data_IF_857731080485
#
_entry.id   IF_857731080485
#
_cell.length_a   1.000
_cell.length_b   1.000
_cell.length_c   1.000
_cell.angle_alpha   90.00
_cell.angle_beta   90.00
_cell.angle_gamma   90.00
#
_symmetry.space_group_name_H-M   'P 1'
#
loop_
_entity.id
_entity.type
_entity.pdbx_description
1 polymer ?
#
# COMPACT_ATOMS: atom_id res chain seq x y z
N UNK A 1 -0.83 14.01 -13.10
CA UNK A 1 -0.68 12.64 -12.22
C UNK A 1 -2.45 12.59 -12.44
N UNK A 2 -2.95 11.24 -11.90
CA UNK A 2 -4.39 10.69 -11.50
C UNK A 2 -5.16 11.70 -9.94
N UNK A 3 -6.34 11.27 -10.04
CA UNK A 3 -6.53 11.35 -8.17
C UNK A 3 -5.67 10.72 -7.53
N UNK A 4 -5.71 11.69 -5.92
CA UNK A 4 -5.10 11.20 -4.73
C UNK A 4 -6.11 10.59 -4.26
N UNK A 5 -7.40 10.02 -4.57
CA UNK A 5 -8.13 8.62 -4.16
C UNK A 5 -7.39 7.52 -4.46
N UNK A 6 -6.88 7.67 -6.07
CA UNK A 6 -6.31 6.20 -6.33
C UNK A 6 -5.04 5.75 -4.83
N UNK A 7 -4.50 6.74 -4.67
CA UNK A 7 -3.51 6.34 -3.41
C UNK A 7 -4.21 5.94 -1.79
N UNK A 8 -5.55 6.15 -1.64
CA UNK A 8 -6.60 5.96 -0.32
C UNK A 8 -7.51 5.14 -1.43
N UNK A 9 -7.19 3.87 -1.03
CA UNK A 9 -8.37 2.59 -1.45
C UNK A 9 -9.30 1.69 -0.39
N UNK A 10 -10.20 1.72 -0.09
CA UNK A 10 -11.52 1.21 1.33
C UNK A 10 -11.22 -0.13 0.25
N UNK A 11 -10.80 -1.41 1.41
CA UNK A 11 -10.78 -2.65 1.04
C UNK A 11 -10.42 -3.57 1.73
N UNK A 12 -10.51 -5.00 1.60
CA UNK A 12 -10.17 -6.39 2.18
C UNK A 12 -8.78 -6.63 1.92
N UNK A 13 -7.63 -6.60 2.53
CA UNK A 13 -6.60 -7.46 2.92
C UNK A 13 -6.48 -8.56 1.87
N UNK A 14 -5.50 -9.16 1.85
CA UNK A 14 -4.46 -8.77 2.82
C UNK A 14 -3.10 -8.07 1.43
N UNK A 15 -3.29 -8.12 -0.07
CA UNK A 15 -2.81 -7.26 -0.86
C UNK A 15 -3.93 -6.25 -1.56
N UNK A 16 -3.22 -4.98 -1.55
CA UNK A 16 -3.94 -4.28 -3.20
C UNK A 16 -3.84 -4.71 -4.56
N UNK A 17 -2.19 -5.44 -5.10
CA UNK A 17 -2.09 -6.35 -6.28
C UNK A 17 -2.92 -7.14 -6.54
N UNK A 18 -2.53 -8.56 -5.12
CA UNK A 18 -3.39 -9.91 -5.22
C UNK A 18 -4.33 -10.25 -4.67
N UNK A 19 -4.85 -9.62 -3.86
CA UNK A 19 -6.41 -9.70 -3.51
C UNK A 19 -7.46 -8.36 -4.35
N UNK A 20 -6.85 -6.96 -3.86
CA UNK A 20 -8.09 -6.19 -4.35
C UNK A 20 -8.11 -6.02 -5.98
N UNK A 21 -6.80 -6.11 -6.62
CA UNK A 21 -7.13 -5.96 -8.38
C UNK A 21 -8.04 -7.03 -8.73
N UNK A 22 -7.54 -8.09 -8.90
CA UNK A 22 -8.05 -9.04 -8.50
C UNK A 22 -9.42 -9.75 -8.11
N UNK A 23 -10.12 -9.41 -6.94
CA UNK A 23 -11.35 -8.88 -6.75
C UNK A 23 -12.18 -7.94 -7.68
N UNK A 24 -11.38 -7.07 -7.88
CA UNK A 24 -11.82 -6.07 -9.06
C UNK A 24 -12.28 -6.53 -10.16
N UNK A 25 -11.15 -7.14 -11.19
CA UNK A 25 -11.14 -7.61 -12.16
C UNK A 25 -12.31 -8.58 -12.16
N UNK A 26 -12.92 -9.49 -11.45
CA UNK A 26 -13.77 -10.74 -11.40
C UNK A 26 -15.32 -9.69 -11.17
N UNK A 27 -15.16 -8.54 -10.83
CA UNK A 27 -16.39 -8.08 -10.50
C UNK A 27 -16.72 -7.72 -11.61
N UNK A 28 -16.10 -7.28 -12.39
CA UNK A 28 -16.57 -6.40 -13.78
C UNK A 28 -16.92 -7.46 -14.76
N UNK A 29 -16.08 -8.79 -14.46
CA UNK A 29 -16.16 -9.69 -15.58
C UNK A 29 -17.16 -10.36 -15.45
N UNK A 30 -17.41 -10.44 -14.12
CA UNK A 30 -19.17 -11.55 -13.61
C UNK A 30 -19.84 -10.41 -14.17
N UNK A 31 -19.81 -8.80 -14.54
CA UNK A 31 -21.13 -8.57 -14.76
C UNK A 31 -21.25 -7.84 -16.33
N UNK A 32 -20.19 -8.18 -17.19
CA UNK A 32 -20.17 -8.54 -18.32
C UNK A 32 -20.74 -9.58 -18.27
N UNK A 33 -20.69 -10.77 -17.92
CA UNK A 33 -21.32 -12.35 -18.36
C UNK A 33 -22.11 -12.37 -17.19
N UNK A 34 -23.45 -11.93 -17.40
CA UNK A 34 -24.64 -12.69 -16.12
C UNK A 34 -25.11 -13.94 -16.41
N UNK A 35 -24.95 -14.28 -17.64
CA UNK A 35 -25.45 -15.70 -18.35
C UNK A 35 -24.30 -16.43 -18.23
N UNK A 36 -23.56 -16.49 -17.79
CA UNK A 36 -22.38 -17.34 -18.26
C UNK A 36 -22.60 -18.85 -16.69
N UNK A 37 -22.39 -19.44 -17.58
CA UNK A 37 -22.55 -21.06 -16.11
C UNK A 37 -21.53 -21.21 -15.57
N UNK A 38 -20.56 -20.95 -15.52
CA UNK A 38 -19.52 -21.05 -15.07
C UNK A 38 -18.28 -19.46 -15.56
N UNK A 39 -16.93 -19.69 -14.57
CA UNK A 39 -16.03 -19.20 -15.09
C UNK A 39 -14.74 -20.42 -14.77
N UNK A 40 -13.59 -19.73 -15.66
CA UNK A 40 -12.29 -20.21 -15.18
C UNK A 40 -11.21 -19.04 -15.31
N UNK A 41 -10.11 -18.83 -14.50
CA UNK A 41 -9.48 -18.16 -14.82
C UNK A 41 -8.28 -18.66 -13.98
N UNK A 42 -7.17 -17.97 -15.64
CA UNK A 42 -5.59 -18.46 -15.35
C UNK A 42 -4.85 -17.22 -14.89
N UNK A 43 -3.88 -17.20 -13.77
CA UNK A 43 -3.24 -16.55 -13.12
C UNK A 43 -2.04 -16.95 -13.45
N UNK A 44 -1.30 -15.31 -13.33
CA UNK A 44 0.54 -15.98 -14.33
C UNK A 44 1.25 -15.10 -13.54
N UNK A 45 2.31 -15.63 -13.69
CA UNK A 45 3.68 -14.70 -12.75
C UNK A 45 3.67 -14.93 -11.16
N UNK A 46 4.08 -13.45 -10.96
CA UNK A 46 4.09 -13.43 -9.28
C UNK A 46 2.82 -13.79 -8.90
N UNK A 47 1.55 -13.19 -9.61
CA UNK A 47 0.13 -13.31 -8.84
C UNK A 47 -0.34 -15.07 -8.78
N UNK A 48 -0.19 -15.76 -9.58
CA UNK A 48 0.27 -17.33 -9.13
C UNK A 48 1.06 -17.61 -8.53
N UNK A 49 2.45 -17.31 -8.87
CA UNK A 49 3.32 -17.91 -7.29
C UNK A 49 3.43 -17.65 -6.27
N UNK A 50 2.16 -16.20 -5.44
CA UNK A 50 2.23 -16.30 -4.34
C UNK A 50 1.04 -16.12 -3.97
N UNK A 51 -0.23 -16.30 -4.87
CA UNK A 51 -1.98 -16.00 -5.04
C UNK A 51 -2.11 -16.21 -4.04
N UNK A 52 -2.45 -17.83 -3.54
CA UNK A 52 -2.49 -18.52 -2.43
C UNK A 52 -2.70 -18.09 -1.25
N UNK A 53 -1.23 -17.84 -0.78
CA UNK A 53 -0.87 -16.51 0.38
C UNK A 53 -1.47 -15.44 0.70
N UNK A 54 -1.99 -14.63 -0.78
CA UNK A 54 -2.78 -13.03 -0.63
C UNK A 54 -4.01 -13.72 -0.79
N UNK A 55 -4.78 -14.84 -0.90
CA UNK A 55 -6.07 -15.23 -1.44
C UNK A 55 -6.87 -14.73 -2.54
N UNK A 56 -5.61 -14.72 -3.23
CA UNK A 56 -6.35 -14.48 -4.55
C UNK A 56 -7.29 -15.26 -4.77
N UNK A 57 -7.28 -16.66 -5.29
CA UNK A 57 -8.48 -16.95 -5.23
C UNK A 57 -9.51 -17.63 -4.48
N UNK A 58 -9.76 -16.85 -3.16
CA UNK A 58 -10.42 -17.60 -2.55
C UNK A 58 -11.35 -15.81 -2.96
N UNK A 59 -10.40 -14.60 -3.00
CA UNK A 59 -11.27 -13.44 -3.42
C UNK A 59 -12.16 -13.80 -4.97
N UNK A 60 -11.34 -13.85 -5.96
CA UNK A 60 -12.12 -14.21 -7.37
C UNK A 60 -13.33 -15.18 -7.36
N UNK A 61 -13.11 -16.67 -6.76
CA UNK A 61 -14.05 -17.68 -6.32
C UNK A 61 -15.37 -17.15 -5.72
N UNK A 62 -15.15 -16.03 -4.33
CA UNK A 62 -16.33 -15.37 -3.42
C UNK A 62 -16.85 -14.25 -4.46
N UNK A 63 -16.12 -13.44 -5.25
CA UNK A 63 -16.35 -12.06 -6.12
C UNK A 63 -17.79 -12.85 -7.55
N UNK A 64 -16.92 -14.61 -7.67
CA UNK A 64 -17.84 -14.70 -8.99
C UNK A 64 -19.08 -16.13 -8.47
N UNK A 65 -19.01 -16.21 -7.43
CA UNK A 65 -20.44 -16.62 -6.45
C UNK A 65 -21.17 -16.53 -6.81
N UNK A 66 -22.95 -17.14 -6.82
CA UNK A 66 -22.75 -18.21 -6.79
C UNK A 66 -22.17 -19.57 -8.27
N UNK A 67 -21.64 -18.83 -8.97
CA UNK A 67 -21.22 -19.47 -10.41
C UNK A 67 -20.32 -20.69 -9.98
N UNK A 68 -19.91 -21.63 -10.60
CA UNK A 68 -18.82 -22.64 -10.56
C UNK A 68 -17.82 -21.63 -10.88
N UNK A 69 -16.41 -21.92 -10.33
CA UNK A 69 -15.16 -21.30 -10.58
C UNK A 69 -13.86 -22.05 -10.56
N UNK A 70 -13.10 -22.47 -11.93
CA UNK A 70 -11.93 -23.40 -12.15
C UNK A 70 -10.63 -21.98 -11.89
N UNK A 71 -9.81 -22.09 -11.07
CA UNK A 71 -8.48 -21.75 -10.68
C UNK A 71 -7.60 -22.40 -11.54
N UNK A 72 -6.80 -21.78 -12.57
CA UNK A 72 -5.52 -22.03 -13.23
C UNK A 72 -4.27 -21.70 -12.93
N UNK A 73 -3.24 -22.65 -12.46
CA UNK A 73 -2.14 -21.52 -11.75
C UNK A 73 -0.90 -22.11 -12.85
N UNK A 74 -0.15 -20.54 -13.39
CA UNK A 74 1.11 -20.81 -14.11
C UNK A 74 2.18 -19.70 -14.16
N UNK A 75 2.42 -20.01 -13.00
CA UNK A 75 4.30 -18.98 -12.30
C UNK A 75 4.95 -19.24 -13.62
N UNK A 76 5.10 -20.21 -13.84
CA UNK A 76 6.23 -20.34 -14.88
C UNK A 76 5.89 -19.05 -16.08
N UNK A 77 4.97 -18.61 -16.49
CA UNK A 77 4.43 -17.88 -17.48
C UNK A 77 4.41 -15.94 -16.72
N UNK A 78 5.21 -15.45 -17.45
CA UNK A 78 5.50 -14.31 -17.37
C UNK A 78 5.38 -13.77 -18.39
N UNK A 79 3.72 -12.42 -18.38
CA UNK A 79 3.79 -11.53 -19.40
C UNK A 79 4.43 -10.40 -19.64
N UNK A 80 5.00 -10.45 -21.01
CA UNK A 80 5.73 -9.24 -21.38
C UNK A 80 4.67 -7.82 -20.76
N UNK A 81 4.00 -7.65 -20.66
CA UNK A 81 3.16 -6.23 -20.18
C UNK A 81 2.96 -5.91 -19.04
N UNK A 82 3.00 -6.95 -18.02
CA UNK A 82 2.75 -6.89 -16.54
C UNK A 82 3.45 -8.14 -15.89
N UNK A 83 3.78 -8.55 -14.76
CA UNK A 83 3.78 -10.03 -13.95
C UNK A 83 3.01 -10.44 -13.21
N UNK A 84 1.78 -9.62 -12.94
CA UNK A 84 0.65 -9.97 -12.77
C UNK A 84 -0.77 -10.09 -13.78
N UNK A 85 -0.62 -11.21 -14.56
CA UNK A 85 -1.45 -11.23 -15.26
C UNK A 85 -2.87 -12.12 -15.13
N UNK A 86 -4.08 -11.57 -15.39
CA UNK A 86 -4.89 -12.88 -14.90
C UNK A 86 -5.93 -13.04 -16.54
N UNK A 87 -6.43 -14.11 -16.63
CA UNK A 87 -7.02 -14.68 -17.77
C UNK A 87 -8.45 -15.15 -17.58
N UNK A 88 -9.62 -14.22 -17.54
CA UNK A 88 -10.67 -14.99 -17.44
C UNK A 88 -11.34 -15.37 -18.68
N UNK A 89 -11.96 -16.90 -18.45
CA UNK A 89 -12.82 -17.38 -19.53
C UNK A 89 -13.88 -17.31 -18.87
N UNK A 90 -15.52 -16.45 -19.55
CA UNK A 90 -16.68 -17.04 -18.96
C UNK A 90 -17.67 -18.10 -19.80
N UNK A 91 -17.90 -19.29 -19.28
CA UNK A 91 -18.52 -20.40 -19.57
C UNK A 91 -19.66 -20.74 -19.95
N UNK A 92 -20.16 -21.08 -21.22
CA UNK A 92 -21.78 -21.74 -21.20
C UNK A 92 -21.63 -23.16 -20.27
N UNK A 93 -23.42 -23.61 -20.34
CA UNK A 93 -23.65 -24.72 -19.57
C UNK A 93 -22.93 -26.61 -20.49
N UNK A 94 -22.18 -26.15 -21.38
CA UNK A 94 -21.48 -27.38 -22.00
C UNK A 94 -19.92 -26.96 -21.83
N UNK A 95 -19.65 -25.94 -21.30
CA UNK A 95 -18.10 -26.10 -20.79
C UNK A 95 -17.41 -24.85 -21.93
N UNK A 96 -18.24 -24.51 -23.26
CA UNK A 96 -17.37 -23.82 -24.31
C UNK A 96 -17.14 -22.37 -23.61
N UNK A 97 -15.84 -21.43 -24.19
CA UNK A 97 -16.02 -20.23 -23.92
C UNK A 97 -16.65 -19.17 -24.81
N UNK A 98 -17.53 -18.38 -23.96
CA UNK A 98 -18.17 -17.57 -24.93
C UNK A 98 -17.35 -16.15 -24.91
N UNK A 99 -17.26 -15.93 -23.62
CA UNK A 99 -16.23 -14.10 -23.64
C UNK A 99 -14.91 -14.57 -22.90
N UNK A 100 -14.01 -14.03 -23.06
CA UNK A 100 -12.68 -14.02 -22.33
C UNK A 100 -11.80 -12.22 -22.24
N UNK A 101 -10.78 -12.73 -21.69
CA UNK A 101 -10.33 -11.30 -20.78
C UNK A 101 -8.85 -11.33 -20.52
N UNK A 102 -7.92 -10.61 -21.13
CA UNK A 102 -6.61 -10.57 -20.64
C UNK A 102 -6.74 -9.14 -19.66
N UNK A 103 -6.55 -9.32 -18.57
CA UNK A 103 -6.08 -8.23 -17.73
C UNK A 103 -4.97 -8.11 -16.55
N UNK A 104 -4.45 -7.26 -16.14
CA UNK A 104 -3.34 -7.00 -15.04
C UNK A 104 -3.60 -6.96 -13.86
N UNK A 105 -3.24 -6.54 -12.95
CA UNK A 105 -2.89 -6.56 -11.50
C UNK A 105 -1.62 -5.51 -11.44
N UNK A 106 -1.84 -3.74 -11.82
CA UNK A 106 -0.50 -3.01 -11.79
C UNK A 106 -0.04 -2.62 -10.27
N UNK A 107 -0.70 -2.57 -9.03
CA UNK A 107 -0.46 -2.65 -7.89
C UNK A 107 -1.48 -1.43 -7.31
N UNK A 108 -1.56 -1.05 -6.27
CA UNK A 108 -2.44 -0.37 -5.44
C UNK A 108 -4.12 -0.77 -5.64
N UNK A 109 -4.81 -1.88 -5.98
CA UNK A 109 -5.89 -2.71 -6.22
C UNK A 109 -6.32 -2.08 -7.71
N UNK A 110 -5.30 -1.23 -8.87
CA UNK A 110 -6.07 -0.59 -9.89
C UNK A 110 -5.40 -1.96 -11.01
N UNK A 111 -6.36 -2.01 -11.86
CA UNK A 111 -6.19 -3.24 -13.25
C UNK A 111 -5.75 -2.23 -14.32
N UNK A 112 -4.73 -3.11 -15.33
CA UNK A 112 -4.94 -2.35 -16.75
C UNK A 112 -5.10 -3.73 -17.86
N UNK A 113 -5.64 -3.34 -19.12
CA UNK A 113 -5.38 -3.70 -20.42
C UNK A 113 -4.24 -4.06 -21.16
N UNK A 114 -3.58 -4.79 -22.13
CA UNK A 114 -2.19 -4.71 -22.34
C UNK A 114 -2.52 -3.12 -23.82
N UNK A 115 -3.82 -3.50 -24.36
CA UNK A 115 -3.99 -2.21 -25.71
C UNK A 115 -4.79 -1.10 -24.54
N UNK A 116 -4.81 -1.04 -23.36
CA UNK A 116 -5.80 0.40 -22.52
C UNK A 116 -4.13 1.27 -22.35
N UNK A 117 -4.53 2.60 -23.03
CA UNK A 117 -3.75 3.57 -22.44
C UNK A 117 -3.34 3.37 -20.79
N UNK A 118 -2.26 3.18 -19.86
CA UNK A 118 -2.02 3.21 -19.10
C UNK A 118 -3.13 4.70 -18.19
N UNK A 119 -4.03 4.39 -17.10
CA UNK A 119 -5.17 5.03 -16.92
C UNK A 119 -6.05 5.80 -17.31
N UNK A 120 -7.32 4.98 -18.14
CA UNK A 120 -8.64 5.70 -17.96
C UNK A 120 -8.97 6.61 -17.08
N UNK A 121 -8.08 6.80 -16.11
CA UNK A 121 -8.60 8.15 -14.65
C UNK A 121 -7.91 9.10 -15.32
N UNK A 122 -9.02 10.11 -15.48
CA UNK A 122 -8.98 11.46 -16.07
C UNK A 122 -7.90 12.03 -15.30
N UNK A 123 -7.02 12.56 -15.78
CA UNK A 123 -5.60 13.09 -15.36
C UNK A 123 -5.99 14.72 -13.93
N UNK A 124 -5.61 14.51 -12.89
CA UNK A 124 -6.64 15.59 -11.84
C UNK A 124 -5.22 16.77 -11.94
N UNK A 125 -4.13 16.28 -12.19
CA UNK A 125 -3.23 16.71 -11.92
C UNK A 125 -2.50 17.24 -12.73
N UNK A 126 -2.37 18.87 -13.43
CA UNK A 126 -1.20 19.19 -14.58
C UNK A 126 0.40 19.53 -14.48
N UNK A 127 0.52 19.09 -12.78
CA UNK A 127 2.27 18.87 -12.61
C UNK A 127 2.49 17.43 -12.54
N UNK A 128 4.24 17.12 -13.28
CA UNK A 128 3.48 15.46 -12.43
C UNK A 128 5.18 15.24 -11.68
N UNK A 129 6.02 16.50 -11.15
CA UNK A 129 7.15 16.26 -10.33
C UNK A 129 6.98 16.92 -8.75
N UNK A 130 7.89 16.91 -7.90
CA UNK A 130 7.63 17.77 -6.47
C UNK A 130 8.45 19.27 -6.98
N UNK A 131 9.32 19.23 -7.95
CA UNK A 131 9.75 20.28 -8.01
C UNK A 131 8.66 21.36 -8.89
N UNK A 132 7.92 21.03 -9.91
CA UNK A 132 7.09 21.77 -10.52
C UNK A 132 6.21 21.59 -9.77
N UNK A 133 5.67 21.16 -8.73
CA UNK A 133 4.36 21.41 -7.51
C UNK A 133 4.89 22.62 -6.92
N UNK A 134 6.11 22.61 -6.08
CA UNK A 134 6.35 23.57 -5.30
C UNK A 134 6.77 24.99 -6.14
N UNK A 135 7.31 24.96 -7.41
CA UNK A 135 7.57 26.52 -7.75
C UNK A 135 5.58 26.96 -8.05
N UNK A 136 4.66 25.98 -7.85
CA UNK A 136 3.78 26.59 -8.69
C UNK A 136 2.99 27.10 -7.13
N UNK A 137 3.07 26.45 -5.79
CA UNK A 137 2.61 26.34 -4.32
C UNK A 137 3.30 27.69 -3.69
N UNK A 138 4.83 28.18 -4.61
CA UNK A 138 5.28 29.09 -3.96
C UNK A 138 4.69 30.86 -4.77
N UNK A 139 4.62 30.16 -6.20
CA UNK A 139 3.77 31.31 -6.78
C UNK A 139 2.55 32.11 -6.78
N UNK A 140 1.89 30.92 -6.49
CA UNK A 140 0.05 31.22 -6.20
C UNK A 140 0.39 31.35 -4.51
N UNK A 141 1.66 30.92 -3.67
CA UNK A 141 1.13 31.02 -1.66
C UNK A 141 -0.06 30.33 -1.64
N UNK A 142 0.16 29.11 -1.94
CA UNK A 142 -0.58 27.72 -1.63
C UNK A 142 0.38 26.86 -0.64
N UNK A 143 -0.29 26.19 0.26
CA UNK A 143 0.29 25.35 0.87
C UNK A 143 0.17 23.93 -0.25
N UNK A 144 0.84 22.52 0.17
CA UNK A 144 0.40 21.08 -1.10
C UNK A 144 -1.33 20.71 -0.30
N UNK A 145 -1.68 20.84 0.85
CA UNK A 145 -3.11 20.58 0.88
C UNK A 145 -4.12 21.45 -0.14
N UNK A 146 -3.90 22.81 0.41
CA UNK A 146 -4.39 23.42 -0.69
C UNK A 146 -4.17 23.51 -2.58
N UNK A 147 -2.98 23.44 -2.83
CA UNK A 147 -2.99 22.91 -3.83
C UNK A 147 -3.34 21.27 -4.64
N UNK A 148 -3.67 20.71 -3.31
CA UNK A 148 -4.86 19.47 -3.92
C UNK A 148 -6.11 19.84 -3.38
N UNK A 149 -6.71 20.58 -2.82
CA UNK A 149 -7.83 21.42 -2.62
C UNK A 149 -8.04 21.99 -4.21
N UNK A 150 -7.28 22.72 -4.75
CA UNK A 150 -7.18 23.07 -5.75
C UNK A 150 -7.62 22.59 -7.38
N UNK A 151 -6.85 21.25 -7.09
CA UNK A 151 -6.90 20.69 -8.54
C UNK A 151 -8.73 19.30 -8.24
N UNK A 152 -8.40 18.96 -7.17
CA UNK A 152 -9.35 17.99 -6.87
C UNK A 152 -10.74 18.38 -6.80
N UNK A 153 -10.86 19.78 -5.85
CA UNK A 153 -12.10 20.49 -5.82
C UNK A 153 -12.30 19.86 -4.01
N UNK A 154 -13.79 20.08 -3.69
CA UNK A 154 -13.97 20.24 -2.39
C UNK A 154 -14.13 18.87 -1.74
N UNK A 155 -14.78 17.94 -3.14
CA UNK A 155 -15.12 16.64 -2.88
C UNK A 155 -14.26 15.59 -2.29
N UNK A 156 -13.10 15.84 -2.19
CA UNK A 156 -12.07 15.43 -1.78
C UNK A 156 -11.98 14.72 -0.53
N UNK A 157 -12.52 15.90 0.52
CA UNK A 157 -12.30 16.00 1.34
C UNK A 157 -13.44 14.73 2.31
N UNK A 158 -14.80 14.56 1.63
CA UNK A 158 -15.68 13.41 1.81
C UNK A 158 -15.21 12.28 1.77
N UNK A 159 -13.61 12.34 0.77
CA UNK A 159 -13.72 10.75 0.32
C UNK A 159 -12.25 10.72 1.26
N UNK A 160 -11.58 11.39 1.57
CA UNK A 160 -10.25 11.68 2.98
C UNK A 160 -11.08 11.42 3.69
N UNK A 161 -11.78 12.16 4.54
CA UNK A 161 -12.89 11.94 5.84
C UNK A 161 -13.17 10.39 6.32
N UNK A 162 -14.09 9.79 4.67
CA UNK A 162 -14.33 7.87 4.80
C UNK A 162 -12.98 7.09 4.92
N UNK A 163 -11.81 7.70 4.42
CA UNK A 163 -10.76 7.33 4.45
C UNK A 163 -10.29 7.42 6.12
N UNK A 164 -9.92 7.97 6.34
CA UNK A 164 -9.90 8.63 7.77
C UNK A 164 -10.29 7.91 8.86
N UNK A 165 -11.53 7.73 8.93
CA UNK A 165 -12.92 6.72 9.75
C UNK A 165 -12.26 5.43 9.40
N UNK A 166 -11.71 4.77 8.55
CA UNK A 166 -11.63 3.59 8.72
C UNK A 166 -10.46 3.40 8.63
N UNK A 167 -9.65 4.25 8.73
CA UNK A 167 -8.19 4.13 9.46
C UNK A 167 -8.25 4.27 10.58
N UNK A 168 -9.01 5.07 11.39
CA UNK A 168 -8.98 5.15 12.83
C UNK A 168 -10.03 3.32 12.94
N UNK A 169 -11.18 3.25 12.49
CA UNK A 169 -11.42 1.70 13.31
C UNK A 169 -10.39 0.39 12.77
N UNK A 170 -9.58 0.40 11.92
CA UNK A 170 -8.76 -0.73 11.63
C UNK A 170 -7.14 -0.59 12.83
N UNK A 171 -7.07 0.33 13.38
CA UNK A 171 -6.63 0.97 14.31
C UNK A 171 -7.10 0.25 15.82
N UNK A 172 -8.37 0.44 15.81
CA UNK A 172 -9.28 -0.04 16.83
C UNK A 172 -9.69 -1.44 17.02
N UNK A 173 -9.66 -1.77 16.35
CA UNK A 173 -10.55 -3.12 15.76
C UNK A 173 -8.76 -4.54 16.22
N UNK A 174 -8.02 -3.61 15.53
CA UNK A 174 -6.45 -4.55 15.69
C UNK A 174 -6.06 -4.48 16.64
N UNK A 175 -6.02 -3.15 17.68
CA UNK A 175 -6.44 -3.78 18.70
C UNK A 175 -6.65 -4.55 19.64
N UNK A 176 -7.66 -4.68 19.74
CA UNK A 176 -8.85 -6.14 20.11
C UNK A 176 -8.79 -7.11 19.92
N UNK A 177 -7.80 -7.42 18.83
CA UNK A 177 -8.05 -8.50 18.30
C UNK A 177 -6.55 -9.32 18.73
N UNK A 178 -6.95 -10.61 19.25
CA UNK A 178 -5.80 -11.03 20.04
C UNK A 178 -5.52 -12.54 19.50
N UNK A 179 -6.53 -12.32 18.26
CA UNK A 179 -6.79 -14.22 17.55
C UNK A 179 -4.93 -14.47 16.71
N UNK A 180 -4.84 -15.77 17.06
CA UNK A 180 -3.72 -15.71 15.36
C UNK A 180 -4.19 -15.52 14.56
N UNK A 181 -3.05 -15.01 13.62
CA UNK A 181 -3.52 -14.94 12.66
C UNK A 181 -3.23 -15.87 11.32
N UNK A 182 -4.00 -16.03 10.15
CA UNK A 182 -4.35 -17.20 8.97
C UNK A 182 -3.12 -17.10 9.01
N UNK A 183 -2.34 -18.83 8.44
CA UNK A 183 -1.21 -18.65 7.47
C UNK A 183 -0.85 -19.91 7.41
N UNK A 184 0.08 -20.69 7.14
CA UNK A 184 1.10 -21.46 7.56
C UNK A 184 2.01 -21.07 8.58
N UNK A 185 2.08 -19.80 8.47
CA UNK A 185 3.06 -19.21 9.84
C UNK A 185 2.53 -19.44 11.43
N UNK A 186 0.85 -19.32 11.68
CA UNK A 186 0.74 -19.55 12.91
C UNK A 186 0.50 -18.43 13.80
N UNK A 187 1.33 -16.96 12.96
CA UNK A 187 1.67 -16.74 13.65
C UNK A 187 1.00 -15.47 15.09
N UNK A 188 1.51 -15.61 16.02
CA UNK A 188 0.57 -14.51 16.81
C UNK A 188 0.51 -13.25 17.26
N UNK A 189 -0.80 -12.63 17.56
CA UNK A 189 -1.03 -11.34 17.32
C UNK A 189 0.22 -10.60 18.45
N UNK A 190 0.49 -9.63 17.83
CA UNK A 190 1.43 -8.39 19.12
C UNK A 190 1.08 -6.94 19.48
N UNK A 191 0.09 -6.63 18.31
CA UNK A 191 -0.33 -5.65 18.87
C UNK A 191 -0.94 -5.05 19.97
N UNK A 192 -2.02 -5.79 20.80
CA UNK A 192 -2.14 -5.43 21.57
C UNK A 192 -1.25 -5.85 23.06
N UNK A 193 -0.62 -6.44 22.86
CA UNK A 193 0.66 -6.95 24.21
C UNK A 193 1.65 -5.61 23.63
N UNK A 194 2.15 -4.87 22.91
CA UNK A 194 2.12 -4.00 22.51
C UNK A 194 2.15 -2.94 23.22
N UNK A 195 1.05 -2.83 23.05
CA UNK A 195 -0.23 -1.81 23.49
C UNK A 195 -0.20 -1.39 24.94
N UNK A 196 -0.59 -2.76 25.51
CA UNK A 196 -0.24 -2.61 26.98
C UNK A 196 1.00 -2.64 27.76
N UNK A 197 1.86 -3.10 26.90
CA UNK A 197 3.17 -2.60 27.68
C UNK A 197 3.69 -1.18 27.67
N UNK A 198 2.97 -0.68 26.65
CA UNK A 198 3.46 0.82 26.60
C UNK A 198 3.30 1.85 27.55
N UNK A 199 1.99 1.18 28.44
CA UNK A 199 1.78 1.69 29.06
C UNK A 199 2.40 1.72 30.36
N UNK A 200 3.45 0.73 30.45
CA UNK A 200 4.94 0.93 31.50
C UNK A 200 5.74 1.49 31.08
N UNK A 201 6.14 2.34 29.68
CA UNK A 201 6.78 3.00 29.48
C UNK A 201 6.72 4.73 29.40
N UNK A 202 7.56 5.56 29.51
CA UNK A 202 7.21 6.87 29.76
C UNK A 202 7.70 7.80 28.66
N UNK A 203 7.65 8.88 28.78
CA UNK A 203 8.33 9.62 27.52
C UNK A 203 8.15 9.22 25.88
N UNK A 204 9.39 9.50 25.50
CA UNK A 204 9.64 9.07 24.21
C UNK A 204 9.85 7.77 24.18
N UNK A 205 9.85 6.72 24.67
CA UNK A 205 9.62 4.93 24.89
C UNK A 205 8.18 4.81 24.50
N UNK A 206 7.01 5.29 25.66
CA UNK A 206 5.88 4.83 25.37
C UNK A 206 5.60 5.61 23.70
N UNK A 207 5.77 6.52 23.07
CA UNK A 207 4.95 7.44 21.87
C UNK A 207 5.69 5.91 20.85
N UNK A 208 7.04 5.88 21.17
CA UNK A 208 7.19 4.77 20.02
C UNK A 208 6.96 3.24 20.30
N UNK A 209 6.36 3.25 21.47
CA UNK A 209 5.20 1.80 21.75
C UNK A 209 4.74 2.07 21.36
N UNK A 210 3.90 2.92 21.39
CA UNK A 210 1.94 3.05 20.81
C UNK A 210 1.97 3.49 19.28
N UNK A 211 3.20 3.95 18.71
CA UNK A 211 3.24 4.30 16.96
C UNK A 211 3.07 2.86 17.01
N UNK A 212 4.07 1.93 17.29
CA UNK A 212 4.25 0.25 16.82
C UNK A 212 3.21 -0.63 16.89
N UNK A 213 2.65 -0.37 18.25
CA UNK A 213 1.15 -1.23 18.49
C UNK A 213 0.00 -1.05 17.52
N UNK A 214 0.08 0.64 16.65
CA UNK A 214 -0.67 1.24 15.77
C UNK A 214 -1.02 0.30 14.28
N UNK A 215 0.66 0.34 14.49
CA UNK A 215 0.60 -0.08 13.11
C UNK A 215 1.05 -1.50 12.73
N UNK A 216 1.33 -2.19 14.14
CA UNK A 216 0.93 -3.59 14.17
C UNK A 216 -0.92 -3.71 14.10
N UNK A 217 -1.76 -3.15 14.56
CA UNK A 217 -2.75 -3.67 14.66
C UNK A 217 -3.00 -3.58 13.14
N UNK A 218 -2.92 -2.48 12.37
CA UNK A 218 -4.00 -2.31 11.05
C UNK A 218 -2.99 -3.42 10.33
N UNK A 219 -1.75 -3.77 10.33
CA UNK A 219 -0.98 -4.86 9.63
C UNK A 219 -1.51 -6.28 10.06
N UNK A 220 -1.85 -6.33 10.86
CA UNK A 220 -2.30 -7.84 11.60
C UNK A 220 -3.42 -7.89 11.31
N UNK A 221 -4.53 -7.04 10.66
CA UNK A 221 -5.90 -6.29 10.70
C UNK A 221 -5.78 -7.17 9.26
N UNK A 222 -5.05 -6.18 8.42
CA UNK A 222 -4.50 -6.50 6.70
C UNK A 222 -4.34 -7.90 6.38
N UNK A 223 -3.97 -8.59 7.16
CA UNK A 223 -2.78 -10.27 7.30
C UNK A 223 -4.04 -11.39 7.58
N UNK A 224 -5.39 -10.43 8.37
CA UNK A 224 -6.37 -11.76 8.33
C UNK A 224 -7.60 -11.12 7.22
N UNK A 225 -7.24 -10.56 6.33
CA UNK A 225 -8.77 -10.33 5.02
C UNK A 225 -9.40 -9.25 5.20
N UNK A 226 -9.39 -8.14 6.75
CA UNK A 226 -9.88 -7.49 7.24
C UNK A 226 -9.76 -5.89 6.76
N UNK A 227 -11.05 -5.02 6.93
CA UNK A 227 -11.31 -3.96 5.97
C UNK A 227 -9.84 -2.87 6.30
N UNK A 228 -9.43 -2.69 5.52
CA UNK A 228 -8.00 -1.50 5.61
C UNK A 228 -8.16 -0.20 4.48
N UNK A 229 -7.50 0.62 4.52
CA UNK A 229 -7.07 1.51 3.63
C UNK A 229 -5.72 1.62 3.09
N UNK A 230 -5.75 1.36 1.22
CA UNK A 230 -4.27 1.34 0.98
C UNK A 230 -3.52 3.01 1.42
N UNK A 231 -2.17 2.69 1.51
CA UNK A 231 -1.32 4.09 1.81
C UNK A 231 -0.14 4.10 1.49
N UNK A 232 0.30 4.13 0.49
CA UNK A 232 -0.42 3.32 -0.80
C UNK A 232 -0.89 1.97 -1.40
N UNK A 233 -0.43 1.10 -0.48
CA UNK A 233 -0.77 -0.26 -0.67
C UNK A 233 -1.53 -0.96 0.99
N UNK A 234 -1.72 -2.50 0.33
CA UNK A 234 -2.16 -3.21 1.77
C UNK A 234 -1.32 -3.40 2.51
N UNK A 235 0.32 -3.74 1.92
CA UNK A 235 1.05 -4.58 2.61
C UNK A 235 2.24 -3.14 3.17
N UNK A 236 2.08 -1.81 3.13
CA UNK A 236 1.79 -0.34 4.15
C UNK A 236 0.83 -0.26 4.70
N UNK A 237 -0.64 -0.55 5.44
CA UNK A 237 -1.33 0.14 5.24
C UNK A 237 -1.36 0.77 6.68
N UNK A 238 -0.33 -0.12 7.53
CA UNK A 238 -0.48 0.20 8.99
C UNK A 238 0.47 1.44 9.21
N UNK A 239 1.02 2.06 8.29
CA UNK A 239 2.20 3.13 8.71
C UNK A 239 1.55 4.70 8.42
N UNK A 240 0.92 5.31 7.62
CA UNK A 240 -0.11 6.04 7.39
C UNK A 240 -0.99 6.67 9.32
N UNK A 241 -1.57 5.21 9.20
CA UNK A 241 -3.22 5.45 9.75
C UNK A 241 -2.17 5.28 11.39
N UNK A 242 -1.24 4.73 11.65
CA UNK A 242 -0.36 4.69 13.06
C UNK A 242 -0.19 6.43 13.61
N UNK A 243 0.58 6.44 12.56
CA UNK A 243 1.68 7.81 12.95
C UNK A 243 0.79 9.06 12.81
N UNK A 244 -0.32 9.12 11.81
CA UNK A 244 -1.64 10.32 12.05
C UNK A 244 -2.73 10.19 13.77
N UNK A 245 -2.64 8.89 14.12
CA UNK A 245 -3.50 8.41 14.87
C UNK A 245 -2.78 8.75 16.16
N UNK A 246 -1.51 7.90 16.05
CA UNK A 246 -0.49 8.61 17.75
C UNK A 246 -0.51 10.43 17.34
N UNK A 247 -0.70 11.34 16.54
CA UNK A 247 -0.61 12.82 16.52
C UNK A 247 -1.73 12.80 17.27
N UNK A 248 -3.38 12.31 16.70
CA UNK A 248 -4.31 12.81 17.16
C UNK A 248 -4.19 12.51 18.67
N UNK A 249 -4.18 11.57 19.26
CA UNK A 249 -4.09 10.98 20.58
C UNK A 249 -3.07 11.57 21.22
N UNK A 250 -2.11 11.75 21.08
CA UNK A 250 -0.76 12.21 21.59
C UNK A 250 -1.03 14.00 21.92
N UNK A 251 -0.76 15.00 20.82
CA UNK A 251 -0.58 15.93 20.12
C UNK A 251 -1.69 16.50 19.91
N UNK A 252 -2.99 16.02 20.30
CA UNK A 252 -4.73 16.38 19.91
C UNK A 252 -5.35 16.94 18.58
N UNK A 253 -4.27 17.14 17.79
CA UNK A 253 -4.64 17.21 16.58
C UNK A 253 -5.79 17.24 16.04
N UNK A 254 -6.68 17.80 15.15
CA UNK A 254 -7.93 17.85 14.91
C UNK A 254 -8.37 17.29 13.64
N UNK A 255 -9.46 16.58 13.44
CA UNK A 255 -9.76 15.40 12.39
C UNK A 255 -9.55 16.51 11.04
N UNK A 256 -9.94 17.54 10.88
CA UNK A 256 -9.56 19.02 10.26
C UNK A 256 -8.16 19.09 9.66
N UNK A 257 -7.36 18.86 10.76
CA UNK A 257 -5.98 18.70 10.29
C UNK A 257 -5.33 17.62 10.14
N UNK A 258 -5.57 16.52 10.46
CA UNK A 258 -5.06 15.19 9.84
C UNK A 258 -5.82 15.07 8.23
N UNK A 259 -6.90 15.13 7.70
CA UNK A 259 -7.56 15.33 6.52
C UNK A 259 -6.52 16.17 5.91
N UNK A 260 -6.05 17.94 6.28
CA UNK A 260 -4.89 17.87 5.48
C UNK A 260 -3.87 17.55 5.43
N UNK A 261 -3.32 16.91 6.45
CA UNK A 261 -2.25 16.10 6.61
C UNK A 261 -2.03 15.23 5.08
N UNK A 262 -3.23 14.63 5.29
CA UNK A 262 -3.90 13.25 4.59
C UNK A 262 -3.93 13.44 2.92
N UNK A 263 -4.20 14.82 2.77
CA UNK A 263 -4.12 15.32 1.20
C UNK A 263 -2.45 15.64 0.98
N UNK A 264 -2.16 16.62 1.48
CA UNK A 264 -0.22 16.15 1.55
C UNK A 264 0.52 15.02 1.09
N UNK A 265 0.12 13.83 2.12
CA UNK A 265 0.50 12.66 2.17
C UNK A 265 0.00 11.81 0.75
N UNK A 266 -1.28 12.13 0.51
CA UNK A 266 -1.43 11.67 -1.03
C UNK A 266 -0.91 12.24 -2.22
N UNK A 267 -0.40 13.27 -2.02
CA UNK A 267 0.31 14.37 -3.37
C UNK A 267 1.74 13.46 -2.99
N UNK A 268 1.91 13.50 -2.23
CA UNK A 268 3.51 12.78 -2.40
C UNK A 268 3.69 11.15 -2.58
N UNK A 269 2.74 10.45 -2.36
CA UNK A 269 2.30 9.00 -2.71
C UNK A 269 1.78 9.43 -4.11
N UNK A 270 1.27 9.65 -4.51
CA UNK A 270 1.07 10.22 -5.90
C UNK A 270 1.90 10.25 -7.14
N UNK A 271 3.12 11.48 -6.51
CA UNK A 271 4.46 11.91 -7.44
C UNK A 271 5.11 10.47 -7.24
N UNK A 272 5.17 9.40 -6.80
CA UNK A 272 6.08 8.15 -6.67
C UNK A 272 5.21 7.26 -7.81
N UNK A 273 3.72 7.06 -7.22
CA UNK A 273 3.36 6.27 -8.07
C UNK A 273 3.00 6.54 -10.15
N UNK A 274 3.52 8.25 -9.67
CA UNK A 274 3.12 8.53 -11.40
C UNK A 274 4.96 7.99 -11.91
N UNK A 275 5.73 8.74 -11.33
CA UNK A 275 7.03 8.97 -11.76
C UNK A 275 7.97 7.19 -11.39
N UNK A 276 7.93 6.20 -10.77
CA UNK A 276 8.13 5.60 -10.17
C UNK A 276 7.60 4.19 -10.41
N UNK A 277 7.32 3.35 -8.97
CA UNK A 277 5.63 2.52 -8.65
C UNK A 277 5.58 2.61 -7.17
N UNK A 278 4.36 2.14 -7.14
CA UNK A 278 3.93 1.71 -5.24
C UNK A 278 4.33 0.00 -5.35
N UNK A 279 4.24 -0.60 -6.81
CA UNK A 279 4.27 -2.13 -6.88
C UNK A 279 5.49 -3.00 -6.22
N UNK A 280 5.65 -3.66 -5.23
CA UNK A 280 6.44 -4.34 -4.82
C UNK A 280 6.71 -5.69 -5.74
N UNK A 281 6.27 -5.92 -6.94
CA UNK A 281 6.19 -6.85 -7.89
C UNK A 281 7.07 -6.28 -9.18
N UNK A 282 7.18 -4.99 -9.05
CA UNK A 282 8.14 -4.01 -9.83
C UNK A 282 9.08 -3.56 -9.45
N UNK A 283 9.17 -2.57 -8.07
CA UNK A 283 10.40 -2.22 -7.54
C UNK A 283 10.68 -2.66 -6.09
N UNK A 284 9.82 -4.16 -5.85
CA UNK A 284 10.16 -4.41 -4.07
C UNK A 284 9.32 -3.64 -2.98
N UNK A 285 9.77 -3.76 -2.11
CA UNK A 285 9.21 -2.90 -0.85
C UNK A 285 9.44 -1.90 -0.94
N UNK A 286 10.26 -1.22 -1.40
CA UNK A 286 10.95 0.54 -1.13
C UNK A 286 9.64 1.26 -1.98
N UNK A 287 8.83 0.93 -2.83
CA UNK A 287 7.21 1.29 -3.71
C UNK A 287 6.22 0.90 -2.76
N UNK A 288 6.34 0.11 -1.60
CA UNK A 288 5.31 -0.13 -0.74
C UNK A 288 5.19 0.47 0.41
N UNK A 289 6.58 0.08 1.42
CA UNK A 289 6.94 0.65 2.58
C UNK A 289 7.53 1.87 2.38
N UNK A 290 8.65 2.37 1.58
CA UNK A 290 9.43 3.57 1.31
C UNK A 290 8.06 4.39 0.76
N UNK A 291 7.02 4.51 0.08
CA UNK A 291 6.56 5.32 -0.22
C UNK A 291 5.45 5.61 1.20
N UNK A 292 5.22 4.76 1.44
CA UNK A 292 4.24 4.82 3.17
C UNK A 292 4.77 5.72 3.84
N UNK A 293 6.08 5.45 3.66
CA UNK A 293 7.08 5.81 5.04
C UNK A 293 7.01 7.58 4.67
N UNK A 294 7.05 7.74 3.40
CA UNK A 294 7.22 9.06 2.94
C UNK A 294 5.95 9.83 2.94
N UNK A 295 4.99 9.33 2.70
CA UNK A 295 3.70 9.80 2.87
C UNK A 295 3.21 10.23 4.40
N UNK A 296 3.61 9.04 5.58
CA UNK A 296 3.48 9.34 6.64
C UNK A 296 4.40 10.47 7.43
N UNK A 297 5.69 10.45 6.93
CA UNK A 297 6.83 11.61 7.32
C UNK A 297 6.19 13.28 6.55
N UNK A 298 6.15 13.56 5.39
CA UNK A 298 5.46 14.79 5.05
C UNK A 298 3.97 15.17 5.70
N UNK A 299 3.30 13.99 6.20
CA UNK A 299 2.45 14.42 6.73
C UNK A 299 2.20 15.16 8.72
N UNK A 300 3.04 14.34 9.05
CA UNK A 300 3.98 14.87 10.56
C UNK A 300 4.12 16.35 10.56
N UNK A 301 5.31 16.52 9.27
CA UNK A 301 5.87 17.39 9.25
C UNK A 301 4.86 18.78 8.74
N UNK A 302 4.08 18.66 8.14
CA UNK A 302 2.58 19.68 7.62
C UNK A 302 2.00 19.69 9.27
N UNK A 303 1.75 18.08 10.27
CA UNK A 303 1.01 19.03 10.91
C UNK A 303 1.73 20.21 12.21
N UNK A 304 2.66 19.58 12.03
CA UNK A 304 4.03 20.60 13.30
C UNK A 304 4.39 22.14 12.09
N UNK A 305 3.64 22.29 11.03
CA UNK A 305 4.32 23.90 10.44
C UNK A 305 5.93 23.84 9.80
N UNK A 306 6.26 22.52 9.08
CA UNK A 306 6.95 22.70 8.49
C UNK A 306 6.33 23.53 6.60
N UNK A 307 7.89 24.01 6.70
CA UNK A 307 7.58 24.72 5.40
C UNK A 307 7.78 23.69 4.03
N UNK A 308 7.36 24.05 2.92
CA UNK A 308 7.19 23.43 1.64
C UNK A 308 8.89 22.93 1.45
N UNK A 309 9.43 23.50 2.10
CA UNK A 309 11.19 22.91 1.89
C UNK A 309 11.46 21.98 2.60
N UNK A 310 11.22 21.86 4.00
CA UNK A 310 11.11 21.16 5.18
C UNK A 310 10.00 19.97 5.11
N UNK A 311 8.83 19.89 4.61
CA UNK A 311 8.19 18.76 3.65
C UNK A 311 8.87 17.78 3.10
N UNK A 312 9.52 18.41 1.81
CA UNK A 312 10.18 17.83 0.75
C UNK A 312 11.44 17.06 1.42
N UNK A 313 12.24 17.95 2.35
CA UNK A 313 13.16 16.89 2.78
C UNK A 313 12.74 15.79 3.80
N UNK A 314 11.77 15.86 3.86
CA UNK A 314 11.43 14.82 5.07
C UNK A 314 11.36 14.02 4.09
N UNK A 315 10.37 14.16 3.02
CA UNK A 315 10.05 13.05 1.93
C UNK A 315 11.25 12.27 1.51
N UNK A 316 12.35 13.41 1.18
CA UNK A 316 13.71 12.68 0.56
C UNK A 316 14.49 11.81 1.18
N UNK A 317 14.12 12.07 2.54
CA UNK A 317 14.94 11.07 3.91
C UNK A 317 14.38 9.80 4.05
N UNK A 318 13.00 10.14 3.80
CA UNK A 318 12.29 9.32 4.08
C UNK A 318 11.98 8.04 2.94
N UNK A 319 12.59 8.27 1.59
CA UNK A 319 12.74 7.48 0.37
C UNK A 319 14.41 7.24 0.15
N UNK A 320 15.21 7.79 0.86
CA UNK A 320 16.67 7.11 0.54
C UNK A 320 16.68 6.14 1.39
N UNK A 321 16.39 6.35 2.83
CA UNK A 321 16.74 5.33 3.72
C UNK A 321 15.55 4.26 3.59
N UNK A 322 15.41 3.89 2.61
CA UNK A 322 14.14 2.71 1.98
C UNK A 322 14.67 1.97 0.77
N UNK A 323 15.46 2.73 0.23
CA UNK A 323 16.24 2.25 -1.19
C UNK A 323 16.83 0.91 -0.96
N UNK A 324 16.35 0.26 -2.14
CA UNK A 324 16.76 -1.48 -1.86
C UNK A 324 15.67 -2.36 -1.34
N UNK A 325 15.00 -1.92 -0.30
CA UNK A 325 14.19 -2.60 0.21
C UNK A 325 13.71 -4.01 -0.92
N UNK A 326 14.00 -5.04 -0.72
CA UNK A 326 13.14 -6.39 -1.71
C UNK A 326 12.06 -6.79 -0.97
N UNK A 327 11.23 -7.23 -1.52
CA UNK A 327 9.64 -8.49 -1.29
C UNK A 327 9.87 -9.57 -1.54
N UNK A 328 10.32 -10.12 -0.38
CA UNK A 328 10.74 -11.43 -0.03
C UNK A 328 10.01 -11.83 0.75
N UNK A 329 8.43 -11.89 0.93
CA UNK A 329 7.36 -13.04 2.05
C UNK A 329 7.80 -14.29 2.22
N UNK A 330 8.20 -14.80 3.25
CA UNK A 330 7.91 -16.30 3.43
C UNK A 330 6.16 -16.94 3.05
N UNK A 331 6.46 -17.78 2.93
CA UNK A 331 5.51 -18.37 2.06
C UNK A 331 4.60 -17.95 1.19
N UNK A 332 5.16 -16.65 0.69
CA UNK A 332 4.52 -15.34 0.29
C UNK A 332 3.00 -14.89 0.86
N UNK A 333 3.28 -14.41 2.21
CA UNK A 333 2.49 -13.97 3.07
C UNK A 333 2.10 -12.57 3.04
N UNK A 334 1.65 -11.83 3.03
CA UNK A 334 1.39 -10.31 3.65
C UNK A 334 1.69 -10.66 5.54
N UNK A 335 2.80 -11.11 5.60
CA UNK A 335 2.96 -11.61 7.35
C UNK A 335 4.45 -11.09 7.39
N UNK A 336 5.70 -11.99 7.36
CA UNK A 336 7.05 -11.54 7.74
C UNK A 336 7.32 -11.53 6.12
N UNK A 337 8.39 -10.23 5.74
CA UNK A 337 8.37 -9.15 7.19
C UNK A 337 7.29 -8.20 6.99
N UNK A 338 6.69 -8.20 6.10
CA UNK A 338 5.45 -7.03 6.26
C UNK A 338 4.69 -6.71 7.12
N UNK A 339 4.27 -7.42 8.56
CA UNK A 339 3.76 -6.83 9.36
C UNK A 339 4.57 -6.05 9.95
N UNK A 340 6.07 -6.58 10.01
CA UNK A 340 7.27 -5.92 11.49
C UNK A 340 7.65 -4.57 10.24
N UNK A 341 7.53 -4.31 9.28
CA UNK A 341 8.47 -3.52 8.30
C UNK A 341 7.37 -2.55 9.03
N UNK A 342 6.21 -2.38 9.16
CA UNK A 342 4.92 -0.99 8.85
C UNK A 342 5.73 -0.42 10.67
N UNK A 343 5.98 -1.10 11.73
CA UNK A 343 6.06 -0.23 12.70
C UNK A 343 7.55 0.90 12.60
N UNK A 344 8.29 -0.33 11.53
CA UNK A 344 9.72 0.02 11.71
C UNK A 344 10.20 1.31 11.06
N UNK A 345 9.03 1.50 10.00
CA UNK A 345 8.53 2.63 8.77
C UNK A 345 7.82 3.87 9.06
N UNK A 346 7.11 3.34 9.96
CA UNK A 346 6.55 4.65 10.95
C UNK A 346 6.62 5.30 12.10
N UNK A 347 7.65 4.79 12.68
CA UNK A 347 8.80 5.14 13.62
C UNK A 347 10.00 6.36 12.90
N UNK A 348 10.58 5.32 11.66
CA UNK A 348 11.49 6.38 10.51
C UNK A 348 11.04 7.71 10.29
N UNK A 349 9.49 7.68 9.75
CA UNK A 349 8.69 8.92 9.54
C UNK A 349 8.64 9.74 10.10
N UNK A 350 8.38 9.39 11.85
CA UNK A 350 8.76 10.28 12.70
C UNK A 350 10.15 10.65 12.75
N UNK A 351 10.82 10.18 12.76
CA UNK A 351 12.82 10.81 13.08
C UNK A 351 13.24 11.75 11.90
N UNK A 352 12.76 11.15 10.56
CA UNK A 352 13.18 12.05 9.74
C UNK A 352 12.29 13.24 9.35
N UNK A 353 11.21 13.19 9.69
CA UNK A 353 10.11 14.43 10.08
C UNK A 353 10.44 15.25 11.02
N UNK A 354 11.13 15.07 12.44
CA UNK A 354 11.33 15.34 12.85
C UNK A 354 13.13 16.51 12.91
N UNK A 355 13.76 15.44 12.17
CA UNK A 355 14.99 15.76 11.53
C UNK A 355 14.77 17.07 10.80
N UNK A 356 13.64 16.81 9.64
CA UNK A 356 13.54 17.82 8.63
C UNK A 356 13.24 19.49 9.11
N UNK A 357 12.21 19.18 10.51
CA UNK A 357 11.99 20.65 10.63
C UNK A 357 12.92 21.07 11.48
N UNK A 358 13.97 20.35 12.29
CA UNK A 358 15.17 21.12 13.07
C UNK A 358 16.17 21.91 11.77
N UNK A 359 15.95 21.32 10.57
CA UNK A 359 16.60 21.95 9.64
C UNK A 359 16.11 23.49 8.63
N UNK A 360 17.01 24.08 7.93
CA UNK A 360 16.77 25.02 7.44
C UNK A 360 15.41 24.78 6.24
N UNK A 361 15.77 23.35 5.76
CA UNK A 361 14.66 22.27 4.61
C UNK A 361 15.80 22.33 3.62
N UNK A 362 17.25 22.85 3.50
CA UNK A 362 18.18 23.00 2.66
C UNK A 362 18.51 21.64 2.53
N UNK A 363 18.75 20.60 1.46
CA UNK A 363 19.56 19.79 1.23
C UNK A 363 19.77 19.41 -0.53
N UNK A 364 20.60 18.94 -0.87
CA UNK A 364 21.22 18.52 -2.09
C UNK A 364 21.06 17.48 -2.69
N UNK A 365 20.14 16.83 -2.20
CA UNK A 365 19.53 15.33 -3.33
C UNK A 365 18.11 16.30 -3.65
N UNK A 366 17.06 16.29 -4.16
CA UNK A 366 15.47 16.62 -4.39
C UNK A 366 14.66 15.06 -4.42
N UNK A 367 13.75 15.50 -3.94
CA UNK A 367 12.72 14.27 -3.89
C UNK A 367 12.41 13.70 -4.89
N UNK A 368 12.07 14.03 -6.13
CA UNK A 368 12.57 13.44 -7.92
C UNK A 368 13.32 12.74 -7.84
N UNK A 369 14.37 13.07 -7.54
CA UNK A 369 16.40 12.06 -7.51
C UNK A 369 15.74 11.01 -6.98
N UNK A 370 15.31 10.88 -5.79
CA UNK A 370 15.56 9.82 -5.27
C UNK A 370 14.36 8.95 -5.59
N UNK A 371 12.72 9.71 -6.19
CA UNK A 371 12.18 8.85 -6.52
C UNK A 371 12.81 8.16 -8.04
N UNK A 372 13.31 8.80 -8.72
CA UNK A 372 13.91 8.04 -10.06
C UNK A 372 15.38 6.94 -9.43
N UNK A 373 16.02 7.53 -8.76
CA UNK A 373 16.31 6.50 -8.21
C UNK A 373 16.05 5.13 -7.80
N UNK A 374 14.86 5.13 -7.03
CA UNK A 374 14.07 3.97 -6.40
C UNK A 374 13.28 3.60 -7.95
N UNK A 375 13.11 4.12 -9.02
CA UNK A 375 12.28 3.51 -10.07
C UNK A 375 13.95 2.51 -10.26
N UNK A 376 14.81 2.97 -10.70
CA UNK A 376 16.35 2.78 -11.57
C UNK A 376 16.47 1.13 -10.27
N UNK A 377 16.58 1.71 -8.91
CA UNK A 377 17.03 0.22 -8.32
C UNK A 377 16.46 -0.81 -7.90
N UNK A 378 14.97 -0.33 -7.75
CA UNK A 378 13.43 -1.08 -8.41
C UNK A 378 13.94 -2.09 -9.23
N UNK A 379 14.02 -1.46 -11.04
CA UNK A 379 14.52 -2.55 -12.31
C UNK A 379 15.92 -2.97 -11.96
N UNK A 380 16.87 -2.91 -11.50
CA UNK A 380 17.79 -3.35 -11.20
C UNK A 380 18.00 -4.32 -10.03
N UNK A 381 17.15 -4.70 -8.89
CA UNK A 381 16.58 -5.75 -8.65
C UNK A 381 16.50 -7.07 -8.80
N UNK A 382 17.02 -8.08 -8.95
CA UNK A 382 16.50 -9.50 -9.64
C UNK A 382 14.79 -9.64 -8.74
N UNK A 383 14.66 -10.02 -10.18
CA UNK A 383 12.87 -11.03 -10.06
C UNK A 383 12.75 -11.75 -8.64
N UNK A 384 13.65 -12.76 -8.29
CA UNK A 384 13.56 -13.38 -7.07
C UNK A 384 13.73 -12.32 -5.90
N UNK A 385 13.53 -10.83 -5.96
CA UNK A 385 13.46 -10.23 -5.03
C UNK A 385 11.96 -9.36 -4.98
N UNK A 386 11.14 -10.10 -6.11
CA UNK A 386 9.89 -8.70 -6.07
C UNK A 386 9.09 -9.53 -5.95
N UNK A 387 8.42 -10.33 -4.89
CA UNK A 387 7.23 -10.59 -4.61
C UNK A 387 6.77 -12.12 -5.26
N UNK A 388 7.99 -12.78 -5.48
CA UNK A 388 7.87 -13.97 -5.83
C UNK A 388 8.29 -14.98 -4.59
N UNK A 389 8.73 -15.05 -3.68
CA UNK A 389 8.92 -16.07 -2.68
C UNK A 389 9.85 -16.78 -2.79
N UNK A 390 10.44 -16.76 -4.00
CA UNK A 390 11.58 -17.83 -4.69
C UNK A 390 12.91 -16.85 -4.08
N UNK A 391 13.12 -15.90 -3.20
CA UNK A 391 14.76 -15.78 -3.04
C UNK A 391 14.62 -14.54 -1.30
N UNK A 392 15.53 -14.40 -0.84
CA UNK A 392 15.46 -13.41 0.23
C UNK A 392 14.93 -14.18 1.59
N UNK A 393 14.87 -13.78 2.65
CA UNK A 393 13.72 -13.99 3.64
C UNK A 393 13.04 -15.41 3.25
N UNK A 394 12.23 -15.99 1.99
CA UNK A 394 11.43 -16.46 1.89
C UNK A 394 12.15 -17.71 1.89
N UNK A 395 13.29 -17.83 1.48
CA UNK A 395 14.17 -18.92 1.61
C UNK A 395 14.84 -18.88 2.80
N UNK A 396 15.29 -18.11 3.55
CA UNK A 396 15.93 -18.53 5.12
C UNK A 396 15.36 -19.89 5.77
N UNK A 397 14.98 -21.28 5.24
CA UNK A 397 14.79 -22.25 5.76
C UNK A 397 14.13 -21.78 7.28
N UNK A 398 12.77 -22.23 7.62
CA UNK A 398 12.26 -22.79 8.56
C UNK A 398 11.24 -23.59 8.69
N UNK A 399 11.21 -23.91 9.97
CA UNK A 399 11.17 -25.82 10.12
C UNK A 399 9.98 -25.19 11.22
N UNK A 400 8.36 -25.70 10.29
CA UNK A 400 6.92 -25.28 11.48
C UNK A 400 7.24 -25.97 12.92
N UNK A 401 8.04 -26.62 12.83
CA UNK A 401 8.15 -27.23 14.50
C UNK A 401 8.88 -26.28 15.05
N UNK A 402 9.90 -25.58 14.68
CA UNK A 402 10.73 -24.20 15.43
C UNK A 402 9.72 -23.06 15.29
N UNK A 403 8.42 -22.98 15.81
CA UNK A 403 7.73 -21.81 15.45
C UNK A 403 7.14 -22.71 16.72
N UNK A 404 8.03 -21.97 17.61
CA UNK A 404 7.51 -22.01 19.10
C UNK A 404 6.46 -21.53 19.84
N UNK A 405 5.31 -22.25 20.28
CA UNK A 405 4.44 -22.18 21.23
C UNK A 405 4.16 -21.32 22.21
#
# INVERSE_FOLDING_TARGET
>A
MDSIREIYKIGHGPSSSHTMGPGKAAAIFAERNPEAAGFRVTLYGSLAATGKGHMTDSVIVSTLSPKPTEIVWRPDIVKAFHTNGMFFEALDADGKVKDDWLVYSIGGGDIAEENSEPGTSKKVYGHNSMTEIQKFIEKEGLSFWEYVEFHEGKEIWDHLAGAWEVMQESVREGLENDSRIPGCLRLRSKAKQCFIRASGFKDNLRSRALVSSYALAVAEMNARGGVVVTAPTCGSCGIVPSVLYHMKMAHGFSDKDILKALATAGLFGNVIRTNASISGAEVGCQGEVGSACVMAAVAVNQLFGGSPQQIEYAAEMAMEHNLGLTCDPICGLVQIPCIERNPMAALRALDVSFYALLSDGKHLISFDKVVDTMKRTGKDLPSLYKETAEGGLATAGYETSEIID
#
